data_IF_924366434208
#
_entry.id   IF_924366434208
#
_cell.length_a   1.000
_cell.length_b   1.000
_cell.length_c   1.000
_cell.angle_alpha   90.00
_cell.angle_beta   90.00
_cell.angle_gamma   90.00
#
_symmetry.space_group_name_H-M   'P 1'
#
loop_
_entity.id
_entity.type
_entity.pdbx_description
1 polymer ?
#
# COMPACT_ATOMS: atom_id res chain seq x y z
N UNK A 1 25.61 -29.98 11.95
CA UNK A 1 24.20 -29.44 11.88
C UNK A 1 24.81 -27.95 11.07
N UNK A 2 24.02 -27.65 10.24
CA UNK A 2 24.56 -26.22 9.06
C UNK A 2 23.37 -25.38 9.23
N UNK A 3 23.67 -24.22 9.72
CA UNK A 3 23.11 -23.05 10.13
C UNK A 3 22.87 -22.74 8.32
N UNK A 4 21.97 -22.27 7.82
CA UNK A 4 21.27 -21.92 6.47
C UNK A 4 20.92 -20.00 6.82
N UNK A 5 21.79 -19.47 7.13
CA UNK A 5 21.26 -17.97 7.41
C UNK A 5 20.49 -17.71 5.48
N UNK A 6 19.13 -17.28 5.68
CA UNK A 6 19.04 -17.02 4.31
C UNK A 6 19.30 -15.63 4.57
N UNK A 7 19.87 -15.28 3.17
CA UNK A 7 20.96 -14.05 2.58
C UNK A 7 19.18 -13.55 2.34
N UNK A 8 18.84 -12.05 3.03
CA UNK A 8 17.06 -11.26 3.09
C UNK A 8 18.15 -10.33 2.05
N UNK A 9 17.70 -10.72 0.61
CA UNK A 9 18.11 -9.72 -0.70
C UNK A 9 17.17 -8.47 -0.38
N UNK A 10 17.49 -7.42 -0.50
CA UNK A 10 16.82 -6.08 -0.49
C UNK A 10 16.27 -5.95 -1.44
N UNK A 11 14.52 -5.14 -0.71
CA UNK A 11 13.53 -5.08 -1.67
C UNK A 11 13.40 -4.18 -2.51
N UNK A 12 14.26 -4.00 -3.18
CA UNK A 12 14.83 -2.74 -4.35
C UNK A 12 15.45 -3.05 -5.51
N UNK A 13 16.20 -4.46 -5.25
CA UNK A 13 16.85 -5.20 -6.78
C UNK A 13 16.01 -5.07 -7.91
N UNK A 14 14.79 -5.96 -7.77
CA UNK A 14 14.04 -6.52 -8.55
C UNK A 14 12.71 -5.19 -9.91
N UNK A 15 13.00 -4.59 -8.79
CA UNK A 15 11.90 -3.07 -9.49
C UNK A 15 12.84 -2.32 -10.29
N UNK A 16 14.27 -1.95 -9.78
CA UNK A 16 15.26 -1.03 -10.68
C UNK A 16 15.83 -2.21 -11.86
N UNK A 17 15.43 -3.37 -11.44
CA UNK A 17 16.26 -4.45 -12.76
C UNK A 17 15.08 -4.05 -14.18
N UNK A 18 13.87 -4.18 -13.57
CA UNK A 18 12.89 -3.89 -14.62
C UNK A 18 12.44 -2.56 -15.49
N UNK A 19 12.99 -1.29 -14.65
CA UNK A 19 12.73 -0.07 -15.15
C UNK A 19 14.20 0.26 -16.29
N UNK A 20 15.38 -0.56 -16.05
CA UNK A 20 16.71 -0.45 -16.48
C UNK A 20 16.33 -1.38 -18.10
N UNK A 21 15.75 -2.31 -18.25
CA UNK A 21 15.50 -2.90 -19.07
C UNK A 21 14.37 -2.45 -20.06
N UNK A 22 13.36 -1.78 -19.49
CA UNK A 22 12.30 -1.28 -20.34
C UNK A 22 12.84 0.21 -20.84
N UNK A 23 13.60 0.81 -20.19
CA UNK A 23 14.38 2.10 -20.67
C UNK A 23 14.89 1.92 -22.09
N UNK A 24 16.00 0.48 -22.05
CA UNK A 24 16.69 0.42 -23.36
C UNK A 24 15.75 0.04 -24.81
N UNK A 25 14.71 -0.47 -24.60
CA UNK A 25 13.85 -1.15 -25.23
C UNK A 25 12.99 0.00 -26.50
N UNK A 26 13.03 1.06 -25.50
CA UNK A 26 11.43 2.00 -25.74
C UNK A 26 12.03 3.22 -26.85
N UNK A 27 13.65 3.59 -26.64
CA UNK A 27 13.54 4.98 -27.24
C UNK A 27 13.37 5.95 -27.09
N UNK A 28 12.80 5.95 -25.29
CA UNK A 28 12.66 6.64 -24.59
C UNK A 28 13.90 8.54 -24.39
N UNK A 29 13.39 9.89 -24.53
CA UNK A 29 14.17 10.43 -24.27
C UNK A 29 15.28 10.92 -23.16
N UNK A 30 16.37 11.30 -23.06
CA UNK A 30 17.01 11.18 -21.99
C UNK A 30 16.43 12.19 -20.59
N UNK A 31 15.35 13.01 -20.94
CA UNK A 31 14.71 13.59 -19.87
C UNK A 31 13.73 12.69 -19.28
N UNK A 32 12.79 11.58 -20.00
CA UNK A 32 12.10 11.23 -19.76
C UNK A 32 12.50 10.17 -18.43
N UNK A 33 14.03 9.92 -19.40
CA UNK A 33 14.26 8.36 -18.21
C UNK A 33 14.55 8.71 -16.97
N UNK A 34 15.20 10.73 -16.90
CA UNK A 34 16.01 10.89 -15.23
C UNK A 34 14.20 11.33 -14.81
N UNK A 35 13.27 11.44 -15.10
CA UNK A 35 11.81 11.30 -14.45
C UNK A 35 11.59 10.11 -13.87
N UNK A 36 12.21 9.24 -14.80
CA UNK A 36 11.21 7.64 -14.57
C UNK A 36 11.86 6.95 -13.71
N UNK A 37 13.66 7.46 -13.59
CA UNK A 37 14.33 6.71 -12.03
C UNK A 37 13.89 7.83 -10.98
N UNK A 38 13.76 9.06 -10.97
CA UNK A 38 13.64 9.76 -9.77
C UNK A 38 12.25 9.43 -9.29
N UNK A 39 11.28 9.36 -9.99
CA UNK A 39 10.16 8.34 -9.67
C UNK A 39 10.31 7.02 -8.99
N UNK A 40 11.06 6.47 -9.82
CA UNK A 40 11.41 5.25 -9.02
C UNK A 40 11.63 5.16 -7.75
N UNK A 41 12.84 5.63 -7.58
CA UNK A 41 13.86 6.13 -6.42
C UNK A 41 12.48 6.61 -5.24
N UNK A 42 11.76 7.19 -5.58
CA UNK A 42 10.96 8.02 -4.43
C UNK A 42 9.51 6.83 -3.84
N UNK A 43 9.12 5.74 -4.59
CA UNK A 43 8.12 4.56 -4.63
C UNK A 43 9.25 3.44 -3.75
N UNK A 44 10.70 3.64 -3.63
CA UNK A 44 11.35 2.50 -3.72
C UNK A 44 11.87 3.37 -1.82
N UNK A 45 11.83 4.46 -1.26
CA UNK A 45 11.80 4.94 -0.20
C UNK A 45 10.26 4.84 0.78
N UNK A 46 9.25 4.93 0.07
CA UNK A 46 8.05 4.60 0.35
C UNK A 46 7.80 3.23 0.90
N UNK A 47 8.77 2.49 -0.16
CA UNK A 47 8.21 1.16 -0.19
C UNK A 47 9.26 0.64 1.06
N UNK A 48 10.30 1.04 1.55
CA UNK A 48 11.13 0.97 2.81
C UNK A 48 10.58 1.17 3.74
N UNK A 49 10.06 2.41 4.24
CA UNK A 49 9.50 2.67 5.30
C UNK A 49 8.18 2.28 4.94
N UNK A 50 7.01 1.69 4.11
CA UNK A 50 5.93 0.64 4.57
C UNK A 50 6.33 -0.63 5.32
N UNK A 51 7.35 -1.00 5.00
CA UNK A 51 8.27 -2.49 5.73
C UNK A 51 8.55 -2.11 6.93
N UNK A 52 9.20 -1.31 7.32
CA UNK A 52 9.69 -0.32 8.68
C UNK A 52 8.00 -0.64 9.45
N UNK A 53 7.69 -0.31 9.03
CA UNK A 53 5.84 0.15 10.09
C UNK A 53 5.38 -1.28 9.72
N UNK A 54 5.24 -1.85 8.51
CA UNK A 54 5.06 -3.48 8.78
C UNK A 54 5.59 -4.01 10.39
N UNK A 55 6.82 -4.23 10.13
CA UNK A 55 7.75 -4.73 11.21
C UNK A 55 7.28 -3.68 12.58
N UNK A 56 6.88 -3.15 12.83
CA UNK A 56 6.85 -2.54 13.89
C UNK A 56 5.37 -2.61 14.47
N UNK A 57 4.59 -3.02 13.38
CA UNK A 57 2.88 -3.38 13.53
C UNK A 57 2.83 -4.80 13.81
N UNK A 58 4.03 -5.69 13.72
CA UNK A 58 4.05 -6.85 13.37
C UNK A 58 2.63 -8.08 12.82
N UNK A 59 2.07 -6.87 11.59
CA UNK A 59 1.35 -7.81 11.03
C UNK A 59 1.43 -7.28 9.66
N UNK A 60 1.05 -8.22 8.63
CA UNK A 60 1.15 -7.72 6.93
C UNK A 60 0.36 -6.48 6.72
N UNK A 61 1.22 -5.67 5.93
CA UNK A 61 0.86 -4.57 5.42
C UNK A 61 0.56 -4.94 3.79
N UNK A 62 -0.48 -4.54 3.19
CA UNK A 62 -0.69 -4.59 2.23
C UNK A 62 -1.31 -2.75 1.59
N UNK A 63 -0.46 -2.93 -0.02
CA UNK A 63 -0.17 -1.60 -0.85
C UNK A 63 -2.10 -2.43 -1.77
N UNK A 64 -3.33 -1.51 -1.68
CA UNK A 64 -4.39 -2.31 -2.49
C UNK A 64 -5.29 -1.08 -3.27
N UNK A 65 -5.95 -1.48 -4.34
CA UNK A 65 -6.63 -0.59 -5.02
C UNK A 65 -5.79 0.12 -6.44
N UNK A 66 -6.00 1.06 -6.56
CA UNK A 66 -5.98 1.88 -7.64
C UNK A 66 -4.22 1.85 -8.36
N UNK A 67 -3.47 2.30 -6.55
CA UNK A 67 -1.55 2.40 -6.96
C UNK A 67 -1.29 0.97 -7.58
N UNK A 68 -1.91 -0.47 -6.98
CA UNK A 68 -1.14 -1.22 -7.75
C UNK A 68 -2.09 -1.55 -9.09
N UNK A 69 -3.47 -1.35 -9.57
CA UNK A 69 -3.77 -1.40 -10.67
C UNK A 69 -2.58 -0.77 -11.79
N UNK A 70 -2.51 0.38 -11.64
CA UNK A 70 -1.80 1.08 -12.70
C UNK A 70 -0.57 1.01 -12.53
N UNK A 71 0.04 0.95 -11.45
CA UNK A 71 1.42 0.02 -12.01
C UNK A 71 1.31 -1.34 -12.80
N UNK A 72 0.90 -1.65 -12.41
CA UNK A 72 0.82 -3.32 -13.23
C UNK A 72 -0.02 -3.05 -14.59
N UNK A 73 -0.74 -2.44 -15.07
CA UNK A 73 -1.04 -1.94 -16.07
C UNK A 73 -0.07 -0.91 -16.95
N UNK A 74 -0.20 0.23 -16.62
CA UNK A 74 0.87 1.49 -17.13
C UNK A 74 2.06 1.69 -16.99
N UNK A 75 2.68 0.81 -15.57
CA UNK A 75 3.95 1.22 -14.85
C UNK A 75 3.81 2.63 -14.61
N UNK A 76 3.48 3.31 -14.36
CA UNK A 76 2.70 4.79 -13.36
C UNK A 76 2.67 4.52 -11.70
N UNK A 77 2.92 5.15 -11.37
CA UNK A 77 3.69 5.43 -9.82
C UNK A 77 2.44 6.48 -9.37
N UNK A 78 1.28 6.16 -8.64
CA UNK A 78 0.86 6.86 -8.17
C UNK A 78 0.90 7.67 -6.58
N UNK A 79 0.34 8.88 -6.74
CA UNK A 79 0.56 9.73 -5.19
C UNK A 79 -0.22 9.30 -4.58
N UNK A 80 -1.28 8.98 -4.37
CA UNK A 80 -2.21 8.32 -3.78
C UNK A 80 -2.11 6.53 -3.48
N UNK A 81 -1.83 5.91 -2.01
CA UNK A 81 -1.29 5.28 -1.72
C UNK A 81 -2.22 4.54 -0.39
N UNK A 82 -3.42 3.60 -0.91
CA UNK A 82 -4.19 2.88 -0.26
C UNK A 82 -3.53 1.75 0.48
N UNK A 83 -3.41 1.44 1.68
CA UNK A 83 -2.61 0.68 2.37
C UNK A 83 -3.90 -0.06 3.50
N UNK A 84 -4.16 -1.46 3.64
CA UNK A 84 -4.88 -2.54 4.10
C UNK A 84 -4.08 -3.25 4.60
N UNK A 85 -4.69 -3.65 6.09
CA UNK A 85 -4.06 -4.78 6.83
C UNK A 85 -4.82 -5.52 8.19
N UNK A 86 -5.19 -6.32 8.58
CA UNK A 86 -5.78 -7.16 9.94
C UNK A 86 -5.81 -6.06 10.99
N UNK A 87 -4.82 -5.89 10.67
CA UNK A 87 -4.40 -4.52 12.21
C UNK A 87 -5.34 -3.21 12.03
N UNK A 88 -5.66 -3.46 13.78
CA UNK A 88 -6.19 -2.23 13.98
C UNK A 88 -5.84 -0.73 13.72
N UNK A 89 -6.34 -0.15 13.48
CA UNK A 89 -6.15 1.69 12.77
C UNK A 89 -5.10 2.61 14.22
N UNK A 90 -5.65 1.79 15.44
CA UNK A 90 -5.15 2.58 16.83
C UNK A 90 -4.02 2.16 16.51
N UNK A 91 -3.75 0.78 16.60
CA UNK A 91 -2.08 0.32 16.35
C UNK A 91 -1.31 0.59 15.15
N UNK A 92 -2.14 0.80 14.19
CA UNK A 92 -1.19 1.48 12.90
C UNK A 92 -0.80 2.70 12.89
N UNK A 93 -1.39 3.42 13.95
CA UNK A 93 -1.50 4.86 14.22
C UNK A 93 -0.20 5.07 15.40
N UNK A 94 -0.17 3.88 16.24
CA UNK A 94 1.02 3.64 16.77
C UNK A 94 2.15 3.27 16.45
N UNK A 95 2.42 2.78 15.24
CA UNK A 95 3.25 2.34 14.17
C UNK A 95 3.83 3.28 13.74
N UNK A 96 2.90 4.32 12.88
CA UNK A 96 3.41 5.37 12.69
C UNK A 96 4.02 6.30 13.35
N UNK A 97 3.65 6.33 14.35
CA UNK A 97 4.72 7.68 15.52
C UNK A 97 5.62 6.91 15.81
N UNK A 98 6.11 5.60 16.06
CA UNK A 98 7.16 4.60 16.50
C UNK A 98 8.56 4.90 15.35
N UNK A 99 7.72 5.09 13.65
CA UNK A 99 8.70 5.07 13.01
C UNK A 99 8.66 6.91 12.61
N UNK A 100 8.73 7.45 13.13
CA UNK A 100 8.53 9.11 12.76
C UNK A 100 7.70 9.90 11.84
N UNK A 101 6.55 9.19 11.99
CA UNK A 101 5.37 9.62 11.14
C UNK A 101 4.40 10.38 12.34
N UNK A 102 4.76 11.73 12.49
CA UNK A 102 3.59 12.24 13.80
C UNK A 102 2.75 12.75 13.10
N UNK A 103 1.98 13.25 11.55
CA UNK A 103 1.04 14.02 11.11
C UNK A 103 0.14 13.19 10.92
N UNK A 104 -0.21 11.96 11.36
CA UNK A 104 -1.81 11.27 10.92
C UNK A 104 -2.66 11.88 11.66
N UNK A 105 -3.53 11.24 10.69
CA UNK A 105 -5.32 12.26 11.20
C UNK A 105 -5.88 10.73 10.75
N UNK A 106 -6.70 10.25 12.13
CA UNK A 106 -7.77 9.60 12.35
C UNK A 106 -9.03 9.74 12.23
N UNK A 107 -9.45 8.38 11.55
CA UNK A 107 -11.23 8.26 11.41
C UNK A 107 -11.81 7.57 11.84
N UNK A 108 -11.91 7.39 13.06
CA UNK A 108 -12.63 6.29 13.82
C UNK A 108 -13.51 5.92 13.38
N UNK A 109 -14.65 6.22 12.74
CA UNK A 109 -16.05 5.53 12.43
C UNK A 109 -15.17 5.17 11.12
N UNK A 110 -14.63 4.93 10.28
CA UNK A 110 -14.42 4.16 8.77
C UNK A 110 -13.07 3.34 9.51
N UNK A 111 -12.64 3.22 10.90
CA UNK A 111 -10.79 2.61 10.86
C UNK A 111 -9.86 2.98 9.99
N UNK A 112 -10.02 4.45 9.52
CA UNK A 112 -9.05 4.96 8.84
C UNK A 112 -7.95 5.64 9.37
N UNK A 113 -6.82 5.75 8.72
CA UNK A 113 -5.77 6.88 9.14
C UNK A 113 -4.91 7.23 7.84
N UNK A 114 -5.41 8.60 7.77
CA UNK A 114 -4.54 9.30 6.76
C UNK A 114 -3.35 9.87 6.86
N UNK A 115 -2.45 9.61 6.16
CA UNK A 115 -0.73 10.88 6.30
C UNK A 115 -0.18 10.92 5.36
N UNK A 116 0.85 11.31 5.48
CA UNK A 116 1.78 11.79 4.33
C UNK A 116 3.08 11.30 4.59
N UNK A 117 3.54 10.61 3.03
CA UNK A 117 5.18 10.70 3.36
C UNK A 117 5.71 10.82 2.06
N UNK A 118 7.03 11.84 2.04
CA UNK A 118 7.32 12.11 0.87
C UNK A 118 6.47 12.92 -0.32
N UNK A 119 5.62 13.78 0.00
CA UNK A 119 5.06 14.10 -0.87
C UNK A 119 3.95 12.96 -1.42
N UNK A 120 3.70 12.03 -0.83
CA UNK A 120 2.65 10.87 -1.20
C UNK A 120 1.65 10.70 -0.01
N UNK A 121 0.29 10.89 -0.38
CA UNK A 121 -0.79 10.52 0.46
C UNK A 121 -0.46 8.79 0.23
N UNK A 122 -0.72 8.39 1.79
CA UNK A 122 -1.17 7.27 2.02
C UNK A 122 -2.53 7.48 3.06
N UNK A 123 -3.41 6.16 2.77
CA UNK A 123 -4.51 6.34 3.54
C UNK A 123 -4.53 4.32 3.49
N UNK A 124 -4.74 4.48 5.12
CA UNK A 124 -4.81 2.80 5.99
C UNK A 124 -5.81 2.46 6.65
N UNK A 125 -6.51 1.22 5.90
CA UNK A 125 -8.07 1.21 5.99
C UNK A 125 -7.57 -0.49 7.13
N UNK A 126 -8.45 -0.42 8.23
CA UNK A 126 -8.15 -2.04 8.38
C UNK A 126 -9.46 -2.76 7.86
N UNK A 127 -9.10 -3.95 7.89
CA UNK A 127 -10.02 -5.01 7.23
C UNK A 127 -11.02 -5.37 7.70
N UNK A 128 -12.41 -5.20 6.90
CA UNK A 128 -13.37 -5.07 7.67
C UNK A 128 -14.29 -5.44 6.78
N UNK A 129 -15.83 -6.10 6.90
CA UNK A 129 -16.74 -6.23 6.77
C UNK A 129 -17.73 -5.21 6.53
N UNK A 130 -18.75 -5.42 5.58
CA UNK A 130 -19.68 -4.84 5.34
C UNK A 130 -20.62 -4.78 5.02
N UNK A 131 -22.15 -4.50 5.74
CA UNK A 131 -23.42 -5.26 5.35
C UNK A 131 -24.27 -3.97 4.57
N UNK A 132 -24.76 -4.17 3.93
CA UNK A 132 -26.03 -3.13 3.92
C UNK A 132 -27.07 -3.91 4.17
N UNK A 133 -28.20 -2.55 3.94
CA UNK A 133 -30.05 -3.06 3.91
C UNK A 133 -29.91 -3.75 3.04
N UNK A 134 -31.30 -4.30 3.20
CA UNK A 134 -32.10 -5.35 1.76
C UNK A 134 -32.79 -3.87 1.00
N UNK A 135 -32.33 -3.01 0.14
CA UNK A 135 -33.29 -1.93 -0.18
C UNK A 135 -31.56 -0.79 -1.24
N UNK A 136 -30.56 -1.33 -0.75
CA UNK A 136 -29.51 -0.90 -1.62
C UNK A 136 -29.04 0.69 -1.55
N UNK A 137 -29.17 0.61 -0.19
CA UNK A 137 -28.32 1.94 0.58
C UNK A 137 -26.67 2.11 0.27
N UNK A 138 -26.06 3.44 -0.28
CA UNK A 138 -24.42 3.56 -0.11
C UNK A 138 -24.05 3.58 1.09
N UNK A 139 -24.73 3.65 1.67
CA UNK A 139 -23.86 3.46 3.54
C UNK A 139 -24.20 2.10 4.40
N UNK A 140 -23.33 1.68 4.42
CA UNK A 140 -23.46 0.13 4.78
C UNK A 140 -23.65 0.30 6.53
N UNK A 141 -24.96 -0.78 6.46
CA UNK A 141 -25.58 -0.56 7.88
C UNK A 141 -24.44 -1.11 9.27
N UNK A 142 -23.81 -1.96 8.63
CA UNK A 142 -22.76 -2.69 9.99
C UNK A 142 -21.91 -2.26 9.10
N UNK A 143 -20.44 -2.42 9.88
CA UNK A 143 -19.49 -2.52 9.94
C UNK A 143 -18.29 -3.16 10.56
N UNK A 144 -18.13 -4.32 10.22
CA UNK A 144 -17.37 -5.28 11.66
C UNK A 144 -16.02 -5.52 11.12
N UNK A 145 -15.32 -5.28 11.82
CA UNK A 145 -13.41 -5.85 11.74
C UNK A 145 -13.13 -7.28 11.09
N UNK A 146 -12.51 -7.26 10.42
CA UNK A 146 -11.96 -8.74 9.87
C UNK A 146 -10.67 -9.44 9.86
N UNK A 147 -10.00 -9.98 10.37
CA UNK A 147 -8.60 -10.89 9.94
C UNK A 147 -8.34 -11.26 8.54
N UNK A 148 -9.43 -11.71 7.64
CA UNK A 148 -10.18 -12.04 6.27
C UNK A 148 -9.70 -11.26 5.35
N UNK A 149 -8.92 -11.37 4.49
CA UNK A 149 -8.48 -10.52 3.31
C UNK A 149 -9.66 -10.77 2.21
N UNK A 150 -10.29 -12.11 1.84
CA UNK A 150 -11.30 -11.91 1.25
C UNK A 150 -12.72 -11.20 1.95
N UNK A 151 -13.23 -11.03 2.81
CA UNK A 151 -14.08 -10.40 3.80
C UNK A 151 -13.70 -8.94 2.81
N UNK A 152 -12.88 -8.25 3.46
CA UNK A 152 -12.41 -7.08 2.49
C UNK A 152 -12.02 -7.16 1.19
N UNK A 153 -11.60 -7.83 0.46
CA UNK A 153 -11.87 -7.79 -0.59
C UNK A 153 -13.56 -7.41 -1.72
N UNK A 154 -14.16 -8.51 -0.95
CA UNK A 154 -15.70 -8.31 -1.30
C UNK A 154 -16.24 -7.22 -1.45
N UNK A 155 -15.93 -6.21 -0.61
CA UNK A 155 -16.52 -5.14 -0.02
C UNK A 155 -16.50 -4.40 -1.12
N UNK A 156 -15.38 -4.53 -1.73
CA UNK A 156 -14.85 -3.14 -2.59
C UNK A 156 -15.37 -3.53 -3.82
N UNK A 157 -15.59 -1.60 -4.50
CA UNK A 157 -16.72 -1.90 -5.81
C UNK A 157 -16.27 -2.44 -6.83
N UNK A 158 -15.01 -2.67 -7.15
CA UNK A 158 -14.77 -3.28 -8.59
C UNK A 158 -13.49 -3.97 -8.37
N UNK A 159 -13.70 -5.42 -8.81
CA UNK A 159 -12.43 -6.57 -9.15
C UNK A 159 -10.93 -5.95 -9.30
N UNK A 160 -10.91 -4.87 -10.00
CA UNK A 160 -9.67 -4.18 -10.77
C UNK A 160 -9.17 -3.71 -9.46
N UNK A 161 -9.90 -3.14 -8.41
CA UNK A 161 -9.39 -2.35 -7.11
C UNK A 161 -9.17 -3.33 -5.66
N UNK A 162 -9.82 -4.48 -5.77
CA UNK A 162 -9.28 -5.44 -5.27
C UNK A 162 -8.10 -6.29 -5.21
N UNK A 163 -7.22 -5.62 -5.71
CA UNK A 163 -5.25 -6.57 -5.66
C UNK A 163 -4.73 -5.90 -4.57
N UNK A 164 -4.09 -6.97 -4.42
CA UNK A 164 -3.10 -6.61 -2.96
C UNK A 164 -1.92 -7.00 -3.02
N UNK A 165 -1.48 -5.95 -2.75
CA UNK A 165 0.44 -6.46 -3.27
C UNK A 165 1.26 -5.92 -1.70
#
# INVERSE_FOLDING_TARGET
MSDKRRKITPCGENIIRHVDETARTTGINAADSCAAVASANDYRELLCKLKEIAITLGSPLYIVGGAVRDFIFSKEYSSDIDLASSADFEYFNAALLKCGIVSAVMYRRTHTVQFEFDGKKCEFTSFRKERYADGGGHTPEFTEPTDDIYEDARRRDFKCNAVYY
#
